data_IF_554973908845
#
_entry.id   IF_554973908845
#
_cell.length_a   1.000
_cell.length_b   1.000
_cell.length_c   1.000
_cell.angle_alpha   90.00
_cell.angle_beta   90.00
_cell.angle_gamma   90.00
#
_symmetry.space_group_name_H-M   'P 1'
#
loop_
_entity.id
_entity.type
_entity.pdbx_description
1 polymer ?
#
# COMPACT_ATOMS: atom_id res chain seq x y z
N UNK A 1 -17.54 -14.32 -2.62
CA UNK A 1 -17.64 -14.76 -3.60
C UNK A 1 -18.29 -16.17 -3.91
N UNK A 2 -17.90 -17.21 -3.43
CA UNK A 2 -18.71 -18.39 -3.39
C UNK A 2 -20.29 -18.46 -2.69
N UNK A 3 -20.64 -17.47 -2.19
CA UNK A 3 -21.93 -17.03 -1.65
C UNK A 3 -23.04 -15.99 -3.10
N UNK A 4 -21.92 -15.68 -3.58
CA UNK A 4 -22.57 -14.39 -4.50
C UNK A 4 -23.31 -15.52 -5.46
N UNK A 5 -21.78 -16.56 -6.01
CA UNK A 5 -21.93 -17.20 -7.35
C UNK A 5 -23.09 -18.71 -6.70
N UNK A 6 -22.81 -18.53 -6.02
CA UNK A 6 -24.35 -19.70 -5.44
C UNK A 6 -26.04 -19.27 -5.50
N UNK A 7 -26.21 -17.85 -4.94
CA UNK A 7 -27.15 -17.31 -5.33
C UNK A 7 -27.61 -16.46 -6.67
N UNK A 8 -26.34 -16.80 -7.50
CA UNK A 8 -26.60 -16.68 -8.85
C UNK A 8 -26.88 -17.43 -9.59
N UNK A 9 -26.43 -18.54 -9.07
CA UNK A 9 -26.74 -20.09 -9.67
C UNK A 9 -28.48 -20.52 -9.50
N UNK A 10 -28.64 -20.43 -7.91
CA UNK A 10 -30.30 -20.54 -7.48
C UNK A 10 -30.87 -19.40 -8.62
N UNK A 11 -30.84 -18.51 -9.02
CA UNK A 11 -31.75 -17.68 -10.02
C UNK A 11 -31.65 -18.14 -11.42
N UNK A 12 -30.21 -18.09 -11.91
CA UNK A 12 -30.23 -18.08 -12.97
C UNK A 12 -29.99 -19.25 -13.75
N UNK A 13 -29.41 -20.27 -13.03
CA UNK A 13 -29.10 -21.47 -13.18
C UNK A 13 -27.63 -22.34 -13.38
N UNK A 14 -27.37 -23.18 -14.05
CA UNK A 14 -25.68 -23.55 -13.86
C UNK A 14 -24.73 -22.85 -14.96
N UNK A 15 -25.12 -22.02 -16.05
CA UNK A 15 -24.60 -21.46 -16.98
C UNK A 15 -25.46 -20.19 -16.99
N UNK A 16 -24.75 -18.83 -16.71
CA UNK A 16 -25.33 -17.72 -16.40
C UNK A 16 -23.79 -16.58 -16.70
N UNK A 17 -24.48 -15.58 -17.68
CA UNK A 17 -23.78 -14.79 -18.13
C UNK A 17 -23.67 -13.52 -17.37
N UNK A 18 -22.75 -12.83 -16.14
CA UNK A 18 -22.76 -11.81 -15.89
C UNK A 18 -21.77 -10.59 -16.67
N UNK A 19 -22.84 -9.67 -17.20
CA UNK A 19 -22.07 -8.59 -18.14
C UNK A 19 -21.55 -7.62 -16.46
N UNK A 20 -20.68 -7.90 -15.87
CA UNK A 20 -19.77 -6.34 -15.29
C UNK A 20 -19.12 -5.40 -15.80
N UNK A 21 -18.81 -5.19 -17.31
CA UNK A 21 -18.22 -4.57 -17.75
C UNK A 21 -18.57 -2.82 -17.51
N UNK A 22 -19.39 -2.36 -18.32
CA UNK A 22 -20.67 -1.74 -18.94
C UNK A 22 -20.99 -0.86 -17.62
N UNK A 23 -21.45 -1.75 -16.90
CA UNK A 23 -21.72 -1.11 -15.63
C UNK A 23 -21.05 -0.54 -14.55
N UNK A 24 -19.86 -0.64 -14.63
CA UNK A 24 -18.38 -0.48 -13.57
C UNK A 24 -18.06 0.81 -14.46
N UNK A 25 -18.20 0.83 -15.96
CA UNK A 25 -17.64 2.32 -16.33
C UNK A 25 -18.61 3.17 -16.03
N UNK A 26 -19.84 2.96 -16.39
CA UNK A 26 -21.13 3.52 -16.25
C UNK A 26 -21.01 4.50 -14.61
N UNK A 27 -20.57 3.90 -13.77
CA UNK A 27 -20.81 3.81 -12.31
C UNK A 27 -19.56 4.58 -11.61
N UNK A 28 -18.60 4.56 -12.09
CA UNK A 28 -17.16 4.82 -12.11
C UNK A 28 -16.88 5.93 -12.46
N UNK A 29 -17.17 6.42 -14.24
CA UNK A 29 -17.05 7.60 -14.96
C UNK A 29 -18.23 8.28 -15.12
N UNK A 30 -19.27 7.61 -15.78
CA UNK A 30 -20.61 8.59 -16.05
C UNK A 30 -21.22 9.04 -14.90
N UNK A 31 -21.34 8.30 -13.72
CA UNK A 31 -22.11 8.74 -12.30
C UNK A 31 -21.42 8.81 -11.51
N UNK A 32 -19.62 9.45 -11.58
CA UNK A 32 -18.36 9.18 -10.71
C UNK A 32 -18.97 10.22 -9.38
N UNK A 33 -19.74 11.08 -9.58
CA UNK A 33 -20.07 12.28 -8.69
C UNK A 33 -20.35 11.44 -7.49
N UNK A 34 -21.32 10.55 -7.75
CA UNK A 34 -22.33 9.89 -6.92
C UNK A 34 -21.62 8.44 -6.18
N UNK A 35 -20.68 7.70 -6.88
CA UNK A 35 -20.14 6.61 -6.89
C UNK A 35 -18.59 6.75 -6.56
N UNK A 36 -17.68 8.52 -6.23
CA UNK A 36 -16.25 8.93 -6.02
C UNK A 36 -16.73 8.48 -4.47
N UNK A 37 -17.87 7.99 -3.45
CA UNK A 37 -17.46 7.70 -2.29
C UNK A 37 -16.64 6.87 -2.09
N UNK A 38 -15.92 6.60 -0.94
CA UNK A 38 -14.62 6.12 0.07
C UNK A 38 -15.73 4.81 0.96
N UNK A 39 -15.69 3.70 0.60
CA UNK A 39 -16.38 2.97 1.93
C UNK A 39 -15.33 2.91 2.35
N UNK A 40 -16.05 2.59 4.22
CA UNK A 40 -15.83 2.37 5.26
C UNK A 40 -15.12 0.91 5.71
N UNK A 41 -14.14 0.90 6.06
CA UNK A 41 -13.49 -0.52 6.31
C UNK A 41 -13.52 -0.59 7.60
N UNK A 42 -14.71 -0.90 8.01
CA UNK A 42 -14.88 -1.31 10.15
C UNK A 42 -13.82 -1.63 10.81
N UNK A 43 -13.14 -2.50 10.42
CA UNK A 43 -11.66 -3.21 11.09
C UNK A 43 -10.94 -2.47 11.64
N UNK A 44 -10.51 -1.54 10.43
CA UNK A 44 -9.71 -0.44 10.83
C UNK A 44 -10.11 0.90 11.10
N UNK A 45 -11.27 1.05 11.13
CA UNK A 45 -11.81 2.49 11.42
C UNK A 45 -11.81 2.54 13.08
N UNK A 46 -12.08 1.88 13.92
CA UNK A 46 -11.44 2.00 15.67
C UNK A 46 -9.86 2.58 15.67
N UNK A 47 -9.39 2.38 14.60
CA UNK A 47 -8.15 2.35 15.03
C UNK A 47 -7.79 3.70 14.33
N UNK A 48 -8.13 4.28 12.88
CA UNK A 48 -7.73 5.29 12.04
C UNK A 48 -8.52 6.52 12.18
N UNK A 49 -10.13 6.19 13.22
CA UNK A 49 -10.98 7.43 13.35
C UNK A 49 -11.35 8.23 12.58
N UNK A 50 -11.24 7.77 11.66
CA UNK A 50 -11.30 8.52 10.47
C UNK A 50 -9.68 9.72 10.32
N UNK A 51 -8.64 9.70 10.92
CA UNK A 51 -7.70 9.95 10.44
C UNK A 51 -7.25 9.54 8.98
N UNK A 52 -6.51 9.84 8.18
CA UNK A 52 -6.00 10.11 6.70
C UNK A 52 -6.94 9.71 5.73
N UNK A 53 -7.94 10.59 6.21
CA UNK A 53 -9.54 11.05 5.20
C UNK A 53 -8.21 11.85 4.41
N UNK A 54 -6.92 12.34 4.34
CA UNK A 54 -6.60 12.77 3.22
C UNK A 54 -6.08 12.24 2.32
N UNK A 55 -5.92 11.08 2.23
CA UNK A 55 -6.12 9.90 0.91
C UNK A 55 -7.48 8.95 0.40
N UNK A 56 -8.24 9.08 1.66
CA UNK A 56 -9.67 8.49 1.73
C UNK A 56 -11.06 9.17 1.95
N UNK A 57 -10.39 10.50 1.71
CA UNK A 57 -12.08 11.74 1.59
C UNK A 57 -12.47 11.71 0.45
N UNK A 58 -13.93 12.01 0.83
CA UNK A 58 -14.71 12.93 -0.65
C UNK A 58 -15.84 13.34 0.01
N UNK A 59 -16.07 14.61 -0.59
CA UNK A 59 -16.55 15.34 0.04
C UNK A 59 -15.99 16.86 -0.11
N UNK A 60 -16.49 18.08 -0.13
CA UNK A 60 -16.17 19.24 -0.54
C UNK A 60 -15.00 19.80 -0.01
N UNK A 61 -14.10 19.18 0.60
CA UNK A 61 -12.69 19.46 0.99
C UNK A 61 -12.01 18.69 -0.15
N UNK A 62 -11.89 19.20 -1.46
CA UNK A 62 -11.29 19.05 -2.96
C UNK A 62 -10.17 20.08 -2.14
N UNK A 63 -8.87 19.09 -1.09
CA UNK A 63 -7.82 20.12 -1.09
C UNK A 63 -6.27 18.62 -0.55
N UNK A 64 -6.66 17.33 -0.44
CA UNK A 64 -5.40 16.49 -0.11
C UNK A 64 -5.10 15.68 -0.91
N UNK A 65 -6.40 15.82 -2.48
CA UNK A 65 -5.94 15.27 -3.10
C UNK A 65 -5.22 15.45 -4.09
N UNK A 66 -5.23 16.50 -4.55
CA UNK A 66 -4.49 17.25 -5.40
C UNK A 66 -3.73 18.09 -4.91
N UNK A 67 -3.44 18.48 -3.73
CA UNK A 67 -2.43 19.71 -3.03
C UNK A 67 -0.73 19.21 -2.66
N UNK A 68 -0.72 17.97 -2.78
CA UNK A 68 0.64 17.33 -2.83
C UNK A 68 1.23 16.58 -4.25
N UNK A 69 0.27 16.84 -5.16
CA UNK A 69 0.72 15.95 -6.56
C UNK A 69 0.02 16.44 -7.59
N UNK A 70 -0.56 17.31 -7.66
CA UNK A 70 -1.39 17.80 -9.51
C UNK A 70 -2.12 19.50 -9.05
N UNK A 71 -1.98 19.65 -8.25
CA UNK A 71 -2.61 21.54 -8.32
C UNK A 71 -1.75 22.68 -8.67
N UNK A 72 -0.57 22.20 -8.56
CA UNK A 72 0.66 23.22 -8.13
C UNK A 72 1.58 22.11 -9.23
N UNK A 73 2.53 22.10 -10.23
CA UNK A 73 3.17 21.27 -10.99
C UNK A 73 4.71 21.06 -10.42
N UNK A 74 4.27 20.43 -8.82
CA UNK A 74 5.34 19.76 -7.67
C UNK A 74 5.21 18.04 -7.67
N UNK A 75 6.10 17.79 -9.21
CA UNK A 75 5.65 16.55 -9.70
C UNK A 75 6.19 15.32 -7.90
N UNK A 76 4.80 14.32 -8.26
CA UNK A 76 5.13 13.06 -7.16
C UNK A 76 6.10 12.62 -7.26
N UNK A 77 7.63 13.28 -6.95
CA UNK A 77 8.88 13.22 -7.65
C UNK A 77 10.18 13.31 -6.72
N UNK A 78 9.28 14.81 -6.33
CA UNK A 78 10.45 15.84 -5.44
C UNK A 78 11.10 15.42 -4.63
N UNK A 79 12.71 14.64 -4.41
CA UNK A 79 13.28 15.05 -3.67
C UNK A 79 14.59 15.42 -5.41
N UNK A 80 15.92 15.37 -5.29
CA UNK A 80 16.52 15.82 -6.67
C UNK A 80 16.38 14.08 -7.62
N UNK A 81 15.46 13.26 -7.06
CA UNK A 81 16.07 11.91 -7.61
C UNK A 81 14.84 11.38 -7.96
N UNK A 82 14.25 10.80 -8.90
CA UNK A 82 12.77 10.87 -9.66
C UNK A 82 12.53 9.39 -9.31
N UNK A 83 11.29 8.92 -9.42
CA UNK A 83 10.73 7.19 -9.10
C UNK A 83 11.08 6.59 -9.63
N UNK A 84 11.94 6.73 -11.17
CA UNK A 84 12.26 6.11 -11.89
C UNK A 84 13.73 5.56 -11.30
N UNK A 85 14.82 6.74 -11.12
CA UNK A 85 15.94 5.94 -10.82
C UNK A 85 15.88 5.90 -9.20
N UNK A 86 14.82 5.82 -8.58
CA UNK A 86 14.65 4.88 -7.18
C UNK A 86 14.48 3.26 -7.67
N UNK A 87 13.11 3.11 -8.76
CA UNK A 87 13.14 1.95 -9.25
C UNK A 87 14.42 1.40 -9.98
N UNK A 88 15.56 1.85 -10.53
CA UNK A 88 16.57 1.42 -10.99
C UNK A 88 17.40 1.11 -10.16
N UNK A 89 17.61 1.66 -9.11
CA UNK A 89 18.49 1.47 -8.29
C UNK A 89 18.01 0.49 -7.50
N UNK A 90 16.73 0.38 -6.81
CA UNK A 90 16.14 -0.96 -5.76
C UNK A 90 16.20 -2.40 -7.05
N UNK A 91 16.18 -2.11 -8.62
CA UNK A 91 16.51 -3.25 -9.68
C UNK A 91 17.58 -3.62 -9.61
N UNK A 92 19.08 -2.80 -9.38
CA UNK A 92 19.81 -3.23 -9.70
C UNK A 92 20.58 -4.09 -8.60
N UNK A 93 20.27 -3.59 -6.98
CA UNK A 93 20.52 -4.21 -5.72
C UNK A 93 19.66 -5.32 -6.11
N UNK A 94 18.31 -6.10 -6.17
CA UNK A 94 18.17 -6.73 -6.47
C UNK A 94 18.79 -7.84 -7.14
N UNK A 95 18.99 -7.41 -8.31
CA UNK A 95 20.00 -7.94 -9.55
C UNK A 95 21.29 -8.83 -8.46
N UNK A 96 21.82 -7.71 -7.92
CA UNK A 96 23.40 -8.16 -7.40
C UNK A 96 23.14 -8.91 -6.23
N UNK A 97 21.63 -9.27 -5.25
CA UNK A 97 21.53 -10.05 -4.37
C UNK A 97 21.28 -11.63 -5.10
N UNK A 98 20.44 -11.73 -5.83
CA UNK A 98 19.85 -12.43 -6.82
C UNK A 98 21.61 -13.40 -7.46
N UNK A 99 22.39 -13.07 -7.70
CA UNK A 99 23.67 -12.75 -8.11
C UNK A 99 24.42 -13.43 -6.94
N UNK A 100 24.44 -13.49 -5.98
CA UNK A 100 24.65 -13.77 -4.11
C UNK A 100 24.11 -15.28 -4.34
N UNK A 101 22.98 -15.41 -4.56
CA UNK A 101 22.84 -17.10 -4.12
C UNK A 101 22.86 -17.96 -5.17
N UNK A 102 23.76 -17.39 -6.52
CA UNK A 102 24.89 -18.53 -7.07
C UNK A 102 23.65 -19.67 -7.80
N UNK A 103 22.46 -19.07 -7.75
CA UNK A 103 21.21 -20.36 -8.51
C UNK A 103 20.02 -21.16 -6.75
N UNK A 104 20.79 -20.57 -5.95
CA UNK A 104 20.21 -21.69 -5.35
C UNK A 104 18.75 -21.63 -5.15
N UNK A 105 17.85 -22.25 -4.59
CA UNK A 105 16.57 -22.31 -4.27
C UNK A 105 16.30 -21.27 -3.07
N UNK A 106 15.74 -19.75 -3.15
CA UNK A 106 15.38 -19.03 -2.33
C UNK A 106 14.14 -18.58 -2.28
N UNK A 107 13.27 -18.21 -1.30
CA UNK A 107 11.99 -17.97 -1.32
C UNK A 107 11.61 -16.21 -1.53
N UNK A 108 11.13 -16.43 -2.76
CA UNK A 108 11.21 -15.13 -3.33
C UNK A 108 9.83 -13.95 -2.60
N UNK A 109 9.28 -14.19 -1.70
CA UNK A 109 8.00 -13.51 -0.65
C UNK A 109 9.14 -12.68 -0.48
N UNK A 110 10.61 -12.50 0.54
CA UNK A 110 10.90 -11.88 1.36
C UNK A 110 11.26 -10.92 0.25
N UNK A 111 12.41 -10.91 -0.93
CA UNK A 111 12.84 -10.08 -1.95
C UNK A 111 11.66 -9.47 -3.06
N UNK A 112 10.62 -10.06 -2.84
CA UNK A 112 9.35 -9.01 -3.49
C UNK A 112 8.66 -8.23 -2.59
N UNK A 113 8.82 -8.61 -0.96
CA UNK A 113 8.82 -7.74 -0.37
C UNK A 113 9.28 -6.70 0.14
N UNK A 114 10.50 -6.68 -0.10
CA UNK A 114 11.58 -6.06 0.36
C UNK A 114 12.12 -4.58 -0.77
N UNK A 115 12.16 -5.03 -1.96
CA UNK A 115 12.02 -4.25 -2.87
C UNK A 115 11.19 -3.46 -2.79
N UNK A 116 9.41 -4.08 -3.01
CA UNK A 116 8.58 -3.06 -2.98
C UNK A 116 8.54 -1.73 -1.95
N UNK A 117 8.96 -2.15 -0.68
CA UNK A 117 8.80 -1.93 0.15
C UNK A 117 9.99 -0.73 0.32
N UNK A 118 11.14 -0.56 -0.50
CA UNK A 118 12.59 -0.04 -0.35
C UNK A 118 11.92 1.26 -0.84
N UNK A 119 11.12 0.93 -2.10
CA UNK A 119 11.04 1.92 -2.82
C UNK A 119 9.99 2.76 -2.18
N UNK A 120 8.70 2.89 -1.00
CA UNK A 120 7.66 2.69 -0.59
C UNK A 120 8.95 3.81 0.75
N UNK A 121 9.70 3.50 1.22
CA UNK A 121 11.00 4.22 1.97
C UNK A 121 11.63 4.90 1.37
N UNK A 122 12.12 4.91 0.26
CA UNK A 122 13.23 5.49 -0.71
C UNK A 122 11.85 7.15 -0.41
N UNK A 123 10.93 6.75 -1.27
CA UNK A 123 10.12 7.80 -1.29
C UNK A 123 9.61 8.70 0.12
N UNK A 124 9.17 7.66 0.99
CA UNK A 124 8.53 8.59 2.12
C UNK A 124 9.53 9.15 3.57
N UNK A 125 10.78 8.23 3.58
CA UNK A 125 11.85 8.42 4.01
C UNK A 125 12.68 8.47 3.89
N UNK A 126 12.97 8.49 2.63
CA UNK A 126 13.96 9.54 1.76
C UNK A 126 15.64 8.29 1.60
N UNK A 127 14.96 7.14 2.26
CA UNK A 127 16.35 6.24 2.22
C UNK A 127 15.98 4.72 1.59
N UNK A 128 16.73 3.58 1.74
CA UNK A 128 16.88 2.82 1.01
C UNK A 128 17.09 1.92 2.85
N UNK A 129 16.66 0.77 2.63
CA UNK A 129 17.38 0.08 4.05
C UNK A 129 18.03 -1.48 3.02
N UNK A 130 18.56 -1.78 3.79
CA UNK A 130 19.19 -3.28 3.30
C UNK A 130 18.20 -4.17 3.38
N UNK A 131 18.40 -5.12 2.49
CA UNK A 131 17.83 -6.36 2.59
C UNK A 131 17.68 -7.28 3.89
N UNK A 132 18.63 -7.46 4.86
CA UNK A 132 18.67 -7.58 5.95
C UNK A 132 18.91 -7.08 6.90
N UNK A 133 18.56 -5.59 6.94
CA UNK A 133 18.29 -4.74 7.93
C UNK A 133 16.90 -5.10 9.31
N UNK A 134 17.33 -5.38 10.34
CA UNK A 134 15.89 -6.05 11.15
C UNK A 134 15.14 -4.74 11.49
N UNK A 135 15.33 -3.38 11.28
CA UNK A 135 14.18 -2.65 11.45
C UNK A 135 13.54 -2.53 10.10
N UNK A 136 13.47 -2.78 8.71
CA UNK A 136 12.87 -3.28 8.09
C UNK A 136 12.09 -4.52 7.54
N UNK A 137 13.01 -5.24 8.20
CA UNK A 137 12.49 -6.99 8.66
C UNK A 137 10.98 -6.62 9.26
N UNK A 138 11.19 -6.03 10.21
CA UNK A 138 10.58 -6.01 11.36
C UNK A 138 9.24 -5.28 10.94
N UNK A 139 9.37 -3.82 9.97
CA UNK A 139 8.20 -3.36 9.36
C UNK A 139 7.48 -3.82 8.43
N UNK A 140 8.17 -4.43 7.26
CA UNK A 140 7.40 -5.70 6.66
C UNK A 140 6.47 -6.56 7.54
N UNK A 141 7.32 -7.57 8.89
CA UNK A 141 6.45 -8.33 9.19
C UNK A 141 5.12 -7.79 9.40
N UNK A 142 5.02 -6.43 10.55
CA UNK A 142 3.97 -5.99 10.51
C UNK A 142 3.10 -5.25 9.73
N UNK A 143 3.24 -5.21 8.74
CA UNK A 143 2.26 -5.08 7.15
C UNK A 143 2.06 -5.77 7.08
N UNK A 144 2.54 -7.09 7.13
CA UNK A 144 2.30 -8.61 6.63
C UNK A 144 1.15 -9.37 7.61
N UNK A 145 1.29 -9.08 8.85
CA UNK A 145 0.70 -9.57 9.70
C UNK A 145 -0.89 -8.85 9.41
N UNK A 146 -0.73 -7.30 9.43
CA UNK A 146 -1.52 -6.25 9.30
C UNK A 146 -2.71 -7.17 7.92
N UNK A 147 -2.44 -7.06 7.16
CA UNK A 147 -2.58 -7.93 5.95
C UNK A 147 -3.18 -8.83 6.10
N UNK A 148 -2.75 -9.97 6.47
CA UNK A 148 -3.68 -11.00 6.89
C UNK A 148 -4.53 -11.05 8.00
N UNK A 149 -4.09 -10.26 8.98
CA UNK A 149 -5.77 -10.29 10.02
C UNK A 149 -6.71 -9.11 9.19
N UNK A 150 -6.65 -8.38 8.46
CA UNK A 150 -7.50 -7.53 7.83
C UNK A 150 -8.40 -8.82 6.87
N UNK A 151 -7.54 -9.27 6.28
CA UNK A 151 -8.36 -10.17 5.28
C UNK A 151 -8.76 -11.47 5.68
N UNK A 152 -8.78 -11.52 6.91
CA UNK A 152 -9.21 -12.65 7.85
C UNK A 152 -10.74 -12.87 7.77
N UNK A 153 -11.15 -14.01 8.29
CA UNK A 153 -12.64 -14.23 8.11
C UNK A 153 -13.42 -13.66 9.20
N UNK A 154 -12.50 -13.44 10.30
CA UNK A 154 -13.27 -13.12 11.73
C UNK A 154 -12.69 -11.00 11.50
N UNK A 155 -12.39 -10.85 10.59
CA UNK A 155 -12.17 -9.26 9.81
C UNK A 155 -13.45 -9.37 9.11
N UNK A 156 -13.68 -10.18 8.49
CA UNK A 156 -14.68 -9.67 7.29
C UNK A 156 -16.18 -9.79 7.83
N UNK A 157 -16.15 -11.09 8.46
CA UNK A 157 -17.21 -11.04 10.07
C UNK A 157 -17.63 -9.49 10.66
N UNK A 158 -16.71 -9.16 11.28
CA UNK A 158 -16.38 -7.71 11.89
C UNK A 158 -17.09 -7.09 11.53
N UNK A 159 -16.45 -6.79 10.09
CA UNK A 159 -17.30 -5.14 8.71
C UNK A 159 -18.21 -5.70 8.64
N UNK A 160 -19.03 -7.04 8.58
CA UNK A 160 -20.67 -6.87 8.46
C UNK A 160 -21.06 -6.66 9.83
N UNK A 161 -21.04 -7.05 10.64
CA UNK A 161 -21.72 -7.02 12.38
C UNK A 161 -20.56 -6.09 13.38
N UNK A 162 -20.21 -4.76 13.39
CA UNK A 162 -19.00 -4.06 14.26
C UNK A 162 -19.96 -3.97 15.40
N UNK A 163 -21.10 -3.54 15.62
CA UNK A 163 -22.00 -3.28 16.51
C UNK A 163 -21.61 -4.81 17.92
N UNK A 164 -21.31 -6.13 17.41
CA UNK A 164 -21.45 -7.30 18.30
C UNK A 164 -20.22 -7.27 18.31
N UNK A 165 -19.70 -7.85 17.45
CA UNK A 165 -18.23 -8.37 17.42
C UNK A 165 -17.03 -7.94 18.12
N UNK A 166 -17.58 -6.33 18.23
CA UNK A 166 -15.92 -5.19 18.82
C UNK A 166 -15.96 -5.89 20.45
N UNK A 167 -16.79 -6.70 20.87
CA UNK A 167 -16.26 -6.89 22.42
C UNK A 167 -16.22 -8.63 22.16
N UNK A 168 -15.90 -9.34 21.12
CA UNK A 168 -15.43 -10.57 21.66
C UNK A 168 -14.55 -10.79 20.71
N UNK A 169 -14.19 -10.05 19.45
CA UNK A 169 -12.34 -10.39 18.96
C UNK A 169 -11.23 -9.94 19.66
N UNK A 170 -10.41 -10.65 20.09
CA UNK A 170 -9.01 -10.06 20.13
C UNK A 170 -8.36 -9.57 19.33
N UNK A 171 -8.34 -9.61 17.92
CA UNK A 171 -8.39 -8.85 16.32
C UNK A 171 -7.91 -7.75 17.03
N UNK A 172 -9.06 -6.94 17.17
CA UNK A 172 -8.86 -5.47 17.12
C UNK A 172 -7.60 -5.01 18.19
N UNK A 173 -6.97 -5.89 18.89
CA UNK A 173 -5.98 -6.06 19.67
C UNK A 173 -4.40 -5.83 19.31
N UNK A 174 -4.41 -6.68 18.59
CA UNK A 174 -3.49 -7.43 17.43
C UNK A 174 -2.89 -6.19 17.02
N UNK A 175 -3.94 -5.94 15.94
CA UNK A 175 -4.06 -5.00 15.14
C UNK A 175 -3.70 -3.73 15.53
N UNK A 176 -4.27 -2.81 16.92
CA UNK A 176 -3.79 -2.15 17.45
C UNK A 176 -2.58 -1.89 17.70
N UNK A 177 -2.15 -3.09 18.06
CA UNK A 177 -0.49 -3.15 18.58
C UNK A 177 0.38 -3.12 17.30
N UNK A 178 0.26 -3.75 16.09
CA UNK A 178 1.03 -3.83 15.55
C UNK A 178 1.01 -2.37 14.87
N UNK A 179 -0.22 -1.87 14.86
CA UNK A 179 -0.33 -0.24 14.35
C UNK A 179 0.38 0.74 15.41
N UNK A 180 0.18 0.54 16.95
CA UNK A 180 1.13 1.42 17.38
C UNK A 180 2.73 1.29 17.19
N UNK A 181 3.14 -0.19 17.07
CA UNK A 181 4.64 0.18 16.37
C UNK A 181 5.08 0.39 15.22
N UNK A 182 3.74 0.79 14.20
CA UNK A 182 4.32 1.13 13.41
C UNK A 182 4.52 2.87 13.62
N UNK A 183 3.39 3.26 14.03
CA UNK A 183 3.07 4.56 14.91
C UNK A 183 4.32 5.09 15.31
N UNK A 184 5.18 4.48 16.25
CA UNK A 184 6.34 4.76 16.79
C UNK A 184 7.86 4.59 15.79
N UNK A 185 7.71 3.67 15.19
CA UNK A 185 8.58 4.04 13.98
C UNK A 185 8.49 5.15 13.18
N UNK A 186 7.37 5.29 12.84
CA UNK A 186 7.01 6.67 11.59
C UNK A 186 7.54 7.90 12.65
N UNK A 187 6.75 8.11 13.54
CA UNK A 187 6.88 9.36 14.77
C UNK A 187 8.42 9.33 14.97
N UNK A 188 9.07 8.38 15.21
CA UNK A 188 10.72 8.61 15.30
C UNK A 188 11.68 9.10 13.88
N UNK A 189 10.96 8.57 12.94
CA UNK A 189 11.22 9.16 11.62
C UNK A 189 10.75 10.78 11.51
N UNK A 190 9.77 10.75 11.94
CA UNK A 190 9.29 12.29 11.37
C UNK A 190 9.91 13.14 12.32
N UNK A 191 10.34 12.69 13.14
CA UNK A 191 11.43 13.90 14.63
C UNK A 191 12.64 13.90 13.81
N UNK A 192 13.28 13.01 13.21
CA UNK A 192 14.36 13.10 12.67
C UNK A 192 14.67 13.90 11.21
N UNK A 193 13.59 14.47 10.92
CA UNK A 193 12.77 14.56 9.58
C UNK A 193 12.88 16.81 10.13
N UNK A 194 12.38 16.48 11.18
CA UNK A 194 12.33 17.87 11.72
C UNK A 194 13.37 18.49 11.82
N UNK A 195 14.45 17.54 13.31
CA UNK A 195 15.79 18.22 13.25
C UNK A 195 16.22 18.38 12.30
N UNK A 196 16.45 18.03 10.54
CA UNK A 196 17.15 18.12 9.64
C UNK A 196 16.55 19.22 8.72
N UNK A 197 15.25 19.41 8.91
CA UNK A 197 14.27 19.98 8.05
C UNK A 197 14.68 21.17 6.95
N UNK A 198 15.11 21.03 5.27
CA UNK A 198 15.58 22.27 4.94
C UNK A 198 14.66 22.83 3.78
N UNK A 199 13.52 24.14 4.46
CA UNK A 199 12.17 24.35 3.81
C UNK A 199 12.98 24.80 1.71
N UNK A 200 14.50 24.65 2.00
CA UNK A 200 14.89 25.55 0.50
C UNK A 200 14.86 23.92 -0.51
N UNK A 201 14.64 22.47 0.07
CA UNK A 201 15.33 20.92 -0.62
C UNK A 201 14.58 20.42 0.33
N UNK A 202 13.60 19.88 -0.12
CA UNK A 202 12.65 18.89 0.38
C UNK A 202 13.15 17.63 -0.12
N UNK A 203 13.16 16.85 0.36
CA UNK A 203 13.84 15.17 0.51
C UNK A 203 13.09 14.17 -0.06
N UNK A 204 11.61 13.89 0.35
CA UNK A 204 10.72 13.36 0.46
C UNK A 204 9.39 13.57 1.53
N UNK A 205 8.37 12.95 0.91
CA UNK A 205 6.95 12.78 1.28
C UNK A 205 7.23 13.58 2.93
N UNK A 206 7.57 13.19 3.77
CA UNK A 206 7.46 13.84 4.82
C UNK A 206 8.15 15.07 5.26
N UNK A 207 9.19 15.63 4.45
CA UNK A 207 9.68 16.50 4.53
C UNK A 207 8.44 17.40 3.44
N UNK A 208 8.00 17.40 2.71
CA UNK A 208 6.76 17.86 2.02
C UNK A 208 5.63 17.98 2.74
N UNK A 209 5.28 17.15 3.49
CA UNK A 209 4.05 17.26 4.58
C UNK A 209 4.08 17.91 5.82
N UNK A 210 5.63 17.88 6.34
CA UNK A 210 6.11 19.16 7.63
C UNK A 210 6.18 20.45 6.51
N UNK A 211 6.31 21.11 5.73
CA UNK A 211 6.34 22.01 4.97
C UNK A 211 4.99 22.96 4.74
N UNK A 212 4.07 21.54 4.04
CA UNK A 212 2.68 21.88 4.02
C UNK A 212 2.06 21.89 5.56
N UNK A 213 2.06 21.50 6.39
CA UNK A 213 1.90 21.71 7.48
C UNK A 213 2.25 23.00 8.21
N UNK A 214 3.28 23.12 8.37
CA UNK A 214 3.92 24.53 8.52
C UNK A 214 2.69 25.96 7.61
N UNK A 215 2.94 25.49 6.68
CA UNK A 215 2.19 26.83 6.04
C UNK A 215 0.38 27.22 6.63
N UNK A 216 0.47 25.81 6.54
CA UNK A 216 -1.31 25.67 6.82
C UNK A 216 -1.37 26.16 8.20
N UNK A 217 -0.86 26.45 9.38
CA UNK A 217 -0.80 26.08 10.38
C UNK A 217 -1.59 27.17 11.26
N UNK A 218 -2.10 28.39 10.39
CA UNK A 218 -3.29 29.50 10.83
C UNK A 218 -4.72 29.20 10.11
N UNK A 219 -4.82 27.92 9.46
CA UNK A 219 -5.93 27.69 9.32
C UNK A 219 -6.83 26.51 10.28
N UNK A 220 -8.03 26.79 10.00
CA UNK A 220 -8.56 25.96 11.73
C UNK A 220 -8.84 24.80 10.96
N UNK A 221 -9.11 24.66 9.58
CA UNK A 221 -9.81 24.08 8.79
C UNK A 221 -8.46 22.98 7.95
N UNK A 222 -7.72 23.49 8.14
CA UNK A 222 -6.65 22.51 7.80
C UNK A 222 -6.67 20.95 8.21
N UNK A 223 -6.14 19.74 7.32
CA UNK A 223 -6.57 18.39 7.53
C UNK A 223 -4.88 18.02 7.49
N UNK A 224 -3.94 18.79 7.94
CA UNK A 224 -2.43 18.81 7.82
C UNK A 224 -2.28 18.90 9.40
N UNK A 225 -2.07 17.55 10.15
CA UNK A 225 -1.99 16.92 11.39
C UNK A 225 -0.87 15.96 11.59
N UNK A 226 -0.31 15.90 12.39
CA UNK A 226 0.63 14.55 13.09
C UNK A 226 -0.39 12.93 12.25
N UNK A 227 -1.29 12.86 12.91
CA UNK A 227 -1.98 11.68 12.91
C UNK A 227 -2.75 11.70 11.41
N UNK A 228 -2.61 12.39 10.79
CA UNK A 228 -3.14 12.58 9.15
C UNK A 228 -1.60 11.64 8.49
N UNK A 229 -0.50 12.43 8.52
CA UNK A 229 1.05 12.02 8.66
C UNK A 229 1.20 10.55 8.54
N UNK A 230 1.00 10.29 9.73
CA UNK A 230 1.17 8.44 9.87
C UNK A 230 -0.05 7.99 9.19
N UNK A 231 -0.91 8.35 9.18
CA UNK A 231 -2.17 7.35 8.85
C UNK A 231 -1.69 7.61 7.09
N UNK A 232 -1.16 8.83 6.28
CA UNK A 232 -1.00 8.53 5.22
C UNK A 232 0.38 7.22 5.06
N UNK A 233 1.15 7.72 5.89
CA UNK A 233 2.29 6.69 5.10
C UNK A 233 2.26 5.30 5.50
N UNK A 234 1.23 4.87 6.38
CA UNK A 234 0.45 3.78 6.43
C UNK A 234 -0.09 3.60 5.57
N UNK A 235 -0.80 4.11 4.72
CA UNK A 235 -1.55 4.04 3.57
C UNK A 235 -0.67 3.78 2.34
N UNK A 236 0.56 4.51 2.14
CA UNK A 236 1.08 4.62 1.21
C UNK A 236 1.86 3.13 1.08
N UNK A 237 2.63 2.66 2.25
CA UNK A 237 2.90 1.82 2.43
C UNK A 237 2.18 0.21 2.34
N UNK A 238 0.78 0.20 2.67
CA UNK A 238 -0.18 -0.74 2.76
C UNK A 238 -0.51 -0.97 1.22
N UNK A 239 -0.31 0.26 0.20
CA UNK A 239 -1.06 0.26 -0.70
C UNK A 239 0.10 -0.36 -1.87
N UNK A 240 1.10 0.36 -1.81
CA UNK A 240 2.49 0.06 -2.48
C UNK A 240 2.69 -1.41 -2.71
N UNK A 241 3.03 -1.65 -1.49
CA UNK A 241 3.92 -3.48 -1.01
C UNK A 241 3.64 -4.17 -1.34
N UNK A 242 2.44 -4.98 -0.28
CA UNK A 242 1.47 -5.88 -0.42
C UNK A 242 1.01 -6.15 -1.94
N UNK A 243 0.42 -4.92 -2.69
CA UNK A 243 0.03 -5.58 -3.97
C UNK A 243 0.44 -5.65 -4.93
N UNK A 244 1.80 -4.95 -5.22
CA UNK A 244 2.70 -5.31 -6.24
C UNK A 244 4.04 -6.19 -5.66
N UNK A 245 4.14 -6.49 -4.21
CA UNK A 245 4.87 -8.06 -4.39
C UNK A 245 4.04 -8.94 -4.47
N UNK A 246 2.74 -9.12 -4.41
CA UNK A 246 1.78 -9.99 -4.86
C UNK A 246 1.57 -10.31 -6.50
N UNK A 247 1.58 -9.05 -7.05
CA UNK A 247 1.56 -8.95 -8.77
C UNK A 247 3.02 -9.50 -9.35
N UNK A 248 4.40 -9.58 -8.51
CA UNK A 248 5.83 -10.18 -8.80
C UNK A 248 5.40 -11.84 -8.58
N UNK A 249 4.74 -11.83 -7.47
CA UNK A 249 4.45 -13.02 -7.19
C UNK A 249 4.31 -14.48 -8.00
N UNK A 250 2.83 -13.68 -8.57
CA UNK A 250 2.02 -14.27 -9.52
C UNK A 250 2.99 -13.92 -10.77
N UNK A 251 3.35 -13.33 -11.30
CA UNK A 251 4.08 -13.25 -12.30
C UNK A 251 5.02 -13.95 -12.71
N UNK A 252 6.25 -13.97 -11.95
CA UNK A 252 7.07 -15.05 -11.96
C UNK A 252 6.80 -16.27 -11.73
N UNK A 253 5.53 -16.66 -10.79
CA UNK A 253 4.55 -18.30 -11.06
C UNK A 253 4.41 -18.30 -12.35
N UNK A 254 3.23 -17.47 -12.60
CA UNK A 254 3.45 -17.80 -14.27
C UNK A 254 4.20 -17.90 -15.26
N UNK A 255 5.25 -17.20 -15.26
CA UNK A 255 6.73 -17.86 -16.03
C UNK A 255 6.91 -19.18 -15.59
N UNK A 256 7.27 -19.51 -14.72
CA UNK A 256 7.29 -20.78 -14.07
C UNK A 256 6.85 -22.08 -14.65
N UNK A 257 5.17 -21.36 -14.82
CA UNK A 257 4.77 -22.71 -15.40
C UNK A 257 4.21 -22.34 -17.22
N UNK A 258 4.87 -21.27 -17.35
CA UNK A 258 4.73 -21.12 -18.79
C UNK A 258 6.10 -20.59 -19.49
N UNK A 259 7.73 -21.96 -19.73
CA UNK A 259 8.30 -21.43 -19.57
C UNK A 259 8.78 -20.48 -21.12
N UNK A 260 7.50 -20.55 -22.34
CA UNK A 260 7.37 -20.59 -23.66
C UNK A 260 7.56 -18.85 -23.53
N UNK A 261 6.41 -18.30 -22.75
CA UNK A 261 6.26 -16.89 -22.24
C UNK A 261 7.56 -15.75 -22.14
N UNK A 262 8.32 -17.03 -21.28
CA UNK A 262 9.25 -16.67 -19.66
C UNK A 262 10.59 -16.52 -21.44
N UNK A 263 10.42 -16.84 -22.76
CA UNK A 263 11.54 -16.88 -23.25
C UNK A 263 12.65 -17.90 -23.03
N UNK A 264 12.51 -18.81 -22.33
CA UNK A 264 12.97 -20.04 -21.93
C UNK A 264 12.58 -21.60 -22.63
N UNK A 265 13.13 -21.86 -23.50
CA UNK A 265 13.47 -22.77 -24.25
C UNK A 265 13.11 -24.09 -23.23
N UNK A 266 12.27 -24.89 -23.67
CA UNK A 266 11.62 -25.75 -22.44
C UNK A 266 12.73 -26.98 -22.22
N UNK A 267 13.66 -26.90 -20.96
CA UNK A 267 14.63 -27.75 -20.58
C UNK A 267 14.66 -29.58 -21.21
N UNK A 268 12.89 -29.44 -21.21
CA UNK A 268 12.85 -30.88 -21.54
C UNK A 268 12.98 -31.27 -23.34
N UNK A 269 12.77 -30.13 -24.33
CA UNK A 269 13.09 -30.31 -25.79
C UNK A 269 14.79 -30.59 -25.60
N UNK A 270 15.41 -32.02 -26.11
CA UNK A 270 16.61 -32.39 -26.64
C UNK A 270 16.82 -31.69 -27.80
N UNK A 271 18.32 -31.34 -27.78
CA UNK A 271 18.67 -30.59 -29.02
C UNK A 271 17.96 -31.54 -30.34
N UNK A 272 17.59 -30.76 -31.27
CA UNK A 272 17.38 -31.71 -32.78
C UNK A 272 18.69 -31.90 -33.20
#
# INVERSE_FOLDING_TARGET
FNHLCFLFQQKYGDVFTVYLGLAIREALVDQAEAFSGRAKIAVVDPNVQGYGKGLRATGRGQGIRMGMGIGEGEDFGMGKRSVEERIQEEAQCLVEELRKSQGALQDPIIYFHSITANIICSIVFGKRFDYRDPELLRLLELFLQLFVLISSLSSQLFDLYPSFLKYVSGLHRQIYKNLQEINVFTGRSVEKHRETLNPNAPRDFIDCYLLRMEKDKSDPQSQFDHRNLITSVLSLFFAGTETTSTTFRYGFLLMLKYPHIAGASDPSAGPE
#
